data_IF_146112051021
#
_entry.id   IF_146112051021
#
_cell.length_a   1.000
_cell.length_b   1.000
_cell.length_c   1.000
_cell.angle_alpha   90.00
_cell.angle_beta   90.00
_cell.angle_gamma   90.00
#
_symmetry.space_group_name_H-M   'P 1'
#
loop_
_entity.id
_entity.type
_entity.pdbx_description
1 polymer ?
#
# COMPACT_ATOMS: atom_id res chain seq x y z
N UNK A 1 11.71 19.04 6.24
CA UNK A 1 10.42 18.40 6.10
C UNK A 1 10.26 17.82 5.04
N UNK A 2 9.69 16.73 4.92
CA UNK A 2 8.90 15.94 3.92
C UNK A 2 7.76 16.62 3.50
N UNK A 3 7.38 16.99 2.28
CA UNK A 3 6.18 17.72 1.74
C UNK A 3 5.28 16.40 1.40
N UNK A 4 5.33 15.54 1.09
CA UNK A 4 4.40 14.64 0.71
C UNK A 4 3.87 13.91 2.03
N UNK A 5 2.10 14.00 1.76
CA UNK A 5 1.63 12.69 2.72
C UNK A 5 0.96 11.73 1.65
N UNK A 6 1.08 10.26 1.77
CA UNK A 6 0.95 8.88 1.15
C UNK A 6 -0.70 9.14 1.88
N UNK A 7 -1.69 8.43 1.21
CA UNK A 7 -2.96 7.96 1.28
C UNK A 7 -3.48 6.32 1.08
N UNK A 8 -3.82 5.86 2.50
CA UNK A 8 -3.62 4.84 2.53
C UNK A 8 -5.14 3.99 3.30
N UNK A 9 -6.17 3.02 3.05
CA UNK A 9 -7.07 2.84 3.25
C UNK A 9 -6.67 1.12 4.01
N UNK A 10 -7.04 0.92 4.88
CA UNK A 10 -7.53 0.03 5.73
C UNK A 10 -8.70 -0.73 6.25
N UNK A 11 -8.59 -2.08 5.75
CA UNK A 11 -9.96 -2.67 5.91
C UNK A 11 -10.10 -3.31 6.96
N UNK A 12 -11.44 -2.87 7.31
CA UNK A 12 -11.86 -3.47 8.72
C UNK A 12 -13.13 -4.07 8.34
N UNK A 13 -13.91 -4.33 9.99
CA UNK A 13 -15.37 -5.06 9.97
C UNK A 13 -15.75 -4.33 11.22
N UNK A 14 -17.43 -4.84 11.08
CA UNK A 14 -17.89 -4.45 12.39
C UNK A 14 -17.75 -4.49 13.68
N UNK A 15 -16.84 -5.34 13.89
CA UNK A 15 -16.27 -5.53 15.37
C UNK A 15 -14.72 -5.46 15.62
N UNK A 16 -14.03 -4.61 14.40
CA UNK A 16 -12.88 -4.12 14.57
C UNK A 16 -12.81 -2.86 14.17
N UNK A 17 -14.29 -2.12 13.50
CA UNK A 17 -13.95 -1.00 12.85
C UNK A 17 -14.03 0.39 14.60
N UNK A 18 -15.09 -0.51 15.32
CA UNK A 18 -15.19 0.67 16.59
C UNK A 18 -13.79 0.70 17.50
N UNK A 19 -12.98 -0.42 17.73
CA UNK A 19 -12.07 -0.75 18.31
C UNK A 19 -10.78 0.37 18.08
N UNK A 20 -10.43 0.16 16.68
CA UNK A 20 -9.71 1.04 16.02
C UNK A 20 -9.85 2.50 16.26
N UNK A 21 -11.41 2.66 16.41
CA UNK A 21 -11.54 3.74 16.03
C UNK A 21 -11.32 4.67 17.62
N UNK A 22 -11.96 3.68 18.63
CA UNK A 22 -11.87 4.47 20.35
C UNK A 22 -10.63 4.11 20.56
N UNK A 23 -9.55 3.30 20.11
CA UNK A 23 -7.99 3.25 20.22
C UNK A 23 -7.72 4.22 19.79
N UNK A 24 -7.80 4.11 18.37
CA UNK A 24 -7.23 5.80 17.83
C UNK A 24 -5.33 4.71 17.60
N UNK A 25 -5.33 3.47 17.01
CA UNK A 25 -4.60 2.52 16.07
C UNK A 25 -5.36 1.94 14.99
N UNK A 26 -4.29 1.45 13.90
CA UNK A 26 -4.96 0.53 13.18
C UNK A 26 -4.11 -0.84 13.40
N UNK A 27 -4.80 -1.95 13.12
CA UNK A 27 -4.30 -3.34 13.23
C UNK A 27 -4.19 -4.08 12.05
N UNK A 28 -3.25 -4.94 11.56
CA UNK A 28 -3.33 -5.70 10.55
C UNK A 28 -2.72 -7.49 10.87
N UNK A 29 -3.61 -7.61 9.65
CA UNK A 29 -3.10 -9.54 10.10
C UNK A 29 -1.38 -9.87 10.54
N UNK A 30 -1.05 -10.93 10.83
CA UNK A 30 -0.13 -11.41 10.60
C UNK A 30 -0.09 -13.01 9.79
N UNK A 31 -0.16 -12.86 8.73
CA UNK A 31 0.38 -14.54 7.90
C UNK A 31 1.07 -15.15 8.19
N UNK A 32 1.04 -16.14 8.84
CA UNK A 32 1.95 -17.70 9.20
C UNK A 32 2.52 -17.80 8.17
N UNK A 33 2.36 -17.92 6.55
CA UNK A 33 2.88 -17.75 5.75
C UNK A 33 4.05 -16.28 5.00
N UNK A 34 5.61 -16.75 5.04
CA UNK A 34 6.46 -15.93 5.13
C UNK A 34 6.08 -15.10 3.82
N UNK A 35 6.17 -15.69 2.60
CA UNK A 35 6.17 -14.64 1.23
C UNK A 35 4.67 -13.86 1.69
N UNK A 36 3.39 -13.83 2.52
CA UNK A 36 2.67 -13.03 2.40
C UNK A 36 2.35 -12.07 3.63
N UNK A 37 3.54 -12.41 4.84
CA UNK A 37 3.82 -11.61 5.70
C UNK A 37 4.76 -10.45 5.23
N UNK A 38 5.35 -10.79 4.78
CA UNK A 38 6.50 -9.62 4.06
C UNK A 38 5.56 -9.15 2.95
N UNK A 39 4.85 -9.53 2.17
CA UNK A 39 4.31 -8.44 1.41
C UNK A 39 3.68 -7.43 2.14
N UNK A 40 2.42 -8.16 3.27
CA UNK A 40 1.79 -6.81 4.39
C UNK A 40 3.11 -6.03 4.61
N UNK A 41 4.43 -6.44 5.32
CA UNK A 41 5.33 -5.67 5.70
C UNK A 41 5.71 -4.89 4.81
N UNK A 42 5.71 -4.94 3.86
CA UNK A 42 5.98 -3.94 2.12
C UNK A 42 4.53 -2.86 2.58
N UNK A 43 3.58 -2.88 2.90
CA UNK A 43 2.23 -2.35 3.14
C UNK A 43 2.92 -1.34 4.27
N UNK A 44 3.07 -2.50 5.27
CA UNK A 44 2.91 -1.25 6.18
C UNK A 44 4.79 -0.71 5.99
N UNK A 45 5.60 -0.82 5.59
CA UNK A 45 6.73 -0.05 5.46
C UNK A 45 6.70 0.83 4.50
N UNK A 46 5.39 1.22 3.10
CA UNK A 46 5.29 2.34 3.02
C UNK A 46 4.68 3.31 3.69
N UNK A 47 4.11 3.12 4.99
CA UNK A 47 3.42 4.19 5.85
C UNK A 47 4.68 5.14 5.91
N UNK A 48 4.08 6.57 6.77
CA UNK A 48 5.39 7.51 6.84
C UNK A 48 3.73 8.16 7.90
N UNK A 49 4.91 8.73 9.10
CA UNK A 49 3.85 9.87 9.75
C UNK A 49 3.74 10.89 9.49
N UNK A 50 2.22 11.50 9.46
CA UNK A 50 1.81 12.24 8.24
C UNK A 50 1.02 12.07 7.40
N UNK A 51 1.05 10.62 6.89
CA UNK A 51 -0.15 10.05 6.28
C UNK A 51 -1.26 9.64 5.93
N UNK A 52 -2.23 9.85 5.72
CA UNK A 52 -3.67 9.91 5.51
C UNK A 52 -4.53 8.31 5.47
N UNK A 53 -5.14 8.17 6.88
CA UNK A 53 -5.46 6.75 6.75
C UNK A 53 -7.49 7.21 6.80
N UNK A 54 -8.02 6.19 6.08
CA UNK A 54 -9.43 5.94 5.44
C UNK A 54 -9.74 4.44 6.34
N UNK A 55 -10.56 4.31 6.51
CA UNK A 55 -10.90 3.00 7.18
C UNK A 55 -12.13 2.16 5.87
N UNK A 56 -11.89 1.38 5.36
CA UNK A 56 -12.74 0.47 4.70
C UNK A 56 -13.83 -0.53 5.30
N UNK A 57 -14.72 -0.23 5.78
CA UNK A 57 -15.93 -1.15 6.48
C UNK A 57 -16.62 -2.21 5.68
N UNK A 58 -15.91 -3.30 5.89
CA UNK A 58 -16.55 -4.54 4.78
C UNK A 58 -18.24 -5.07 4.52
N UNK A 59 -18.45 -5.85 3.77
CA UNK A 59 -19.58 -6.53 3.74
C UNK A 59 -19.52 -7.88 4.28
N UNK A 60 -19.81 -7.53 6.20
CA UNK A 60 -20.38 -8.84 7.09
C UNK A 60 -21.44 -8.45 7.02
N UNK A 61 -22.45 -9.22 6.59
CA UNK A 61 -24.08 -9.04 7.20
C UNK A 61 -24.42 -7.49 7.78
N UNK A 62 -23.85 -6.44 7.02
CA UNK A 62 -24.05 -5.24 7.69
C UNK A 62 -24.98 -4.31 6.54
N UNK A 63 -26.35 -3.50 6.96
CA UNK A 63 -26.89 -2.78 5.49
C UNK A 63 -25.82 -2.14 5.43
N UNK A 64 -26.32 -1.50 3.51
CA UNK A 64 -25.55 -1.47 2.52
C UNK A 64 -25.48 0.35 2.89
N UNK A 65 -26.34 0.88 4.13
CA UNK A 65 -25.54 2.54 4.04
C UNK A 65 -24.83 2.49 5.13
N UNK A 66 -24.26 1.63 5.96
CA UNK A 66 -23.34 1.76 7.05
C UNK A 66 -22.16 0.74 7.05
N UNK A 67 -21.85 0.98 5.82
CA UNK A 67 -20.66 0.29 5.02
C UNK A 67 -19.93 1.52 4.21
N UNK A 68 -18.51 1.22 3.95
CA UNK A 68 -18.32 1.81 3.21
C UNK A 68 -16.73 2.51 3.86
N UNK A 69 -16.18 3.69 3.29
CA UNK A 69 -15.30 4.80 3.84
C UNK A 69 -15.75 5.15 4.79
N UNK A 70 -14.52 5.37 5.69
CA UNK A 70 -15.13 6.47 7.16
C UNK A 70 -13.85 6.73 7.55
N UNK A 71 -14.09 7.86 7.72
CA UNK A 71 -12.84 8.68 8.96
C UNK A 71 -11.89 9.12 7.86
N UNK A 72 -11.40 10.55 8.41
CA UNK A 72 -9.64 11.07 8.21
C UNK A 72 -8.84 10.78 9.09
N UNK A 73 -7.73 9.97 9.42
CA UNK A 73 -6.78 10.11 10.36
C UNK A 73 -5.25 10.34 9.75
N UNK A 74 -4.33 10.47 10.69
CA UNK A 74 -3.24 11.11 10.30
C UNK A 74 -2.67 10.26 11.13
N UNK A 75 -1.13 9.01 10.62
CA UNK A 75 -0.62 8.22 11.35
C UNK A 75 0.64 9.33 12.51
N UNK A 76 0.79 8.25 13.11
CA UNK A 76 1.65 9.46 14.10
C UNK A 76 2.70 8.44 14.82
N UNK A 77 2.93 7.44 14.31
CA UNK A 77 4.08 6.48 15.06
C UNK A 77 4.53 5.34 13.94
N UNK A 78 5.95 4.89 13.61
CA UNK A 78 6.44 3.76 12.96
C UNK A 78 5.42 2.56 13.33
N UNK A 79 5.20 1.52 12.09
CA UNK A 79 4.69 0.60 12.46
C UNK A 79 5.63 -0.78 13.44
N UNK A 80 4.88 -1.46 14.51
CA UNK A 80 5.27 -2.12 15.78
C UNK A 80 4.12 -3.44 15.15
N UNK A 81 4.79 -4.11 16.22
CA UNK A 81 4.38 -5.44 16.96
C UNK A 81 4.35 -5.79 18.19
N UNK A 82 3.02 -6.25 18.40
CA UNK A 82 2.58 -5.99 19.45
C UNK A 82 1.63 -7.32 19.58
N UNK A 83 2.00 -8.14 20.89
CA UNK A 83 0.84 -8.89 21.43
C UNK A 83 -0.30 -9.22 22.30
N UNK A 84 -0.21 -7.76 22.52
CA UNK A 84 -1.09 -7.65 23.52
C UNK A 84 -2.91 -7.58 23.02
N UNK A 85 -4.00 -7.96 24.06
CA UNK A 85 -4.90 -7.48 23.19
C UNK A 85 -5.82 -5.92 23.76
N UNK A 86 -6.46 -5.73 22.91
CA UNK A 86 -7.17 -4.56 23.18
C UNK A 86 -8.43 -4.36 22.91
N UNK A 87 -9.35 -4.01 23.98
CA UNK A 87 -10.39 -4.43 24.50
C UNK A 87 -11.12 -2.77 23.69
N UNK A 88 -12.31 -3.01 23.60
CA UNK A 88 -13.15 -1.53 22.93
C UNK A 88 -13.29 -0.96 24.35
N UNK A 89 -13.39 0.19 24.43
CA UNK A 89 -13.84 1.52 25.32
C UNK A 89 -15.29 2.40 24.70
N UNK A 90 -16.09 2.45 25.81
CA UNK A 90 -17.36 3.26 25.70
C UNK A 90 -18.35 2.73 24.39
N UNK A 91 -18.37 3.29 22.99
CA UNK A 91 -19.17 2.49 22.30
C UNK A 91 -18.53 1.62 21.79
N UNK A 92 -17.38 1.23 21.66
CA UNK A 92 -16.66 -0.14 21.33
C UNK A 92 -16.55 -1.62 22.84
N UNK A 93 -17.08 -1.02 23.57
CA UNK A 93 -17.04 -2.45 24.53
C UNK A 93 -18.31 -3.65 24.61
N UNK A 94 -17.35 -4.60 24.70
CA UNK A 94 -17.52 -6.17 24.00
C UNK A 94 -17.07 -6.35 22.86
N UNK A 95 -16.50 -5.32 21.77
CA UNK A 95 -15.35 -5.86 21.09
C UNK A 95 -14.02 -5.75 21.40
N UNK A 96 -13.29 -6.61 20.68
CA UNK A 96 -11.85 -7.10 21.10
C UNK A 96 -10.82 -7.10 19.87
N UNK A 97 -9.55 -6.73 19.46
CA UNK A 97 -8.87 -7.25 19.04
C UNK A 97 -7.74 -7.78 19.69
N UNK A 98 -7.08 -8.94 19.21
CA UNK A 98 -6.18 -9.62 19.78
C UNK A 98 -5.04 -9.54 19.20
N UNK A 99 -3.82 -9.53 20.00
CA UNK A 99 -2.40 -9.75 19.70
C UNK A 99 -1.58 -11.17 19.36
N UNK A 100 -2.58 -12.06 20.16
CA UNK A 100 -2.65 -13.61 19.81
C UNK A 100 -3.53 -14.25 19.52
N UNK A 101 -3.05 -15.65 19.62
CA UNK A 101 -4.51 -16.69 20.07
C UNK A 101 -4.70 -16.67 21.27
N UNK A 102 -5.83 -17.30 21.45
CA UNK A 102 -5.97 -17.18 23.10
C UNK A 102 -5.95 -18.80 23.40
N UNK A 103 -5.37 -19.76 22.92
CA UNK A 103 -5.62 -20.88 22.72
C UNK A 103 -3.74 -21.13 23.12
N UNK A 104 -3.44 -20.69 22.50
CA UNK A 104 -1.63 -21.17 22.13
C UNK A 104 -0.62 -20.08 22.41
N UNK A 105 -1.43 -18.99 22.38
CA UNK A 105 -0.48 -17.87 22.38
C UNK A 105 0.03 -17.13 21.03
N UNK A 106 0.15 -18.17 20.26
CA UNK A 106 0.92 -17.52 18.76
C UNK A 106 -0.17 -15.95 17.93
N UNK A 107 1.30 -15.08 17.61
CA UNK A 107 0.57 -13.53 17.27
C UNK A 107 0.12 -14.16 15.19
N UNK A 108 0.45 -15.42 14.68
CA UNK A 108 -0.60 -15.44 13.86
C UNK A 108 -1.90 -15.49 13.44
N UNK A 109 -2.16 -14.73 12.25
CA UNK A 109 -3.77 -14.48 12.10
C UNK A 109 -4.18 -15.92 11.86
N UNK A 110 -5.80 -16.10 12.21
CA UNK A 110 -6.52 -17.04 12.20
C UNK A 110 -6.64 -16.90 10.45
N UNK A 111 -6.99 -18.48 9.78
CA UNK A 111 -7.56 -18.65 8.51
C UNK A 111 -9.19 -18.94 9.02
N UNK A 112 -9.68 -18.34 7.88
CA UNK A 112 -11.32 -18.35 8.22
C UNK A 112 -11.37 -19.88 7.21
N UNK A 113 -12.26 -20.24 7.37
CA UNK A 113 -12.96 -21.37 6.86
C UNK A 113 -14.70 -21.23 6.43
N UNK A 114 -14.37 -21.80 5.36
CA UNK A 114 -15.87 -21.48 4.99
C UNK A 114 -17.14 -20.43 5.44
N UNK A 115 -17.17 -19.62 4.94
CA UNK A 115 -18.27 -18.31 4.88
C UNK A 115 -18.07 -17.43 6.20
N UNK A 116 -17.05 -17.22 6.53
CA UNK A 116 -16.50 -15.76 7.51
C UNK A 116 -17.19 -16.05 9.20
N UNK A 117 -17.52 -17.36 9.70
CA UNK A 117 -18.36 -17.38 10.98
C UNK A 117 -17.23 -17.96 11.93
N UNK A 118 -16.64 -18.96 11.25
CA UNK A 118 -15.29 -19.69 11.48
C UNK A 118 -13.60 -19.97 11.32
N UNK A 119 -13.04 -19.18 12.51
CA UNK A 119 -11.87 -18.21 12.14
C UNK A 119 -10.81 -19.46 13.15
N UNK A 120 -9.70 -20.28 12.25
CA UNK A 120 -8.59 -21.38 12.98
C UNK A 120 -7.34 -21.00 13.29
N UNK A 121 -7.46 -20.97 14.41
CA UNK A 121 -5.85 -20.43 14.69
C UNK A 121 -4.71 -21.45 13.69
N UNK A 122 -3.57 -20.70 13.15
CA UNK A 122 -3.33 -22.06 12.07
C UNK A 122 -1.91 -22.81 12.84
N UNK A 123 -1.62 -22.13 14.08
CA UNK A 123 -0.50 -23.49 14.57
C UNK A 123 -1.35 -24.36 15.56
N UNK A 124 -1.90 -23.80 16.59
CA UNK A 124 -2.77 -24.87 17.63
C UNK A 124 -3.89 -25.28 16.59
N UNK A 125 -4.45 -25.24 15.78
CA UNK A 125 -6.38 -25.11 14.82
C UNK A 125 -7.60 -25.41 15.70
N UNK A 126 -7.15 -25.12 17.06
CA UNK A 126 -8.61 -24.39 17.74
C UNK A 126 -9.18 -23.40 17.27
N UNK A 127 -10.27 -23.05 17.45
CA UNK A 127 -11.25 -22.27 16.87
C UNK A 127 -11.19 -21.13 18.32
N UNK A 128 -11.63 -19.93 17.60
CA UNK A 128 -11.44 -18.63 17.97
C UNK A 128 -12.36 -17.45 17.13
N UNK A 129 -13.20 -16.77 18.04
CA UNK A 129 -13.91 -15.03 17.01
C UNK A 129 -13.16 -14.16 16.75
N UNK A 130 -12.07 -14.30 17.63
CA UNK A 130 -11.53 -13.05 17.61
C UNK A 130 -10.45 -12.85 16.26
N UNK A 131 -10.03 -11.26 15.76
CA UNK A 131 -9.33 -10.96 14.94
C UNK A 131 -7.95 -10.90 15.73
N UNK A 132 -6.73 -12.04 15.13
CA UNK A 132 -5.54 -11.51 15.72
C UNK A 132 -5.05 -10.52 14.69
N UNK A 133 -4.35 -9.26 15.38
CA UNK A 133 -3.87 -8.12 14.48
C UNK A 133 -2.53 -7.88 15.60
N UNK A 134 -1.16 -8.32 15.67
CA UNK A 134 -0.07 -7.83 16.06
C UNK A 134 0.64 -6.72 15.53
N UNK A 135 0.66 -6.53 14.22
CA UNK A 135 1.40 -5.58 13.44
C UNK A 135 0.07 -4.26 13.55
N UNK A 136 0.86 -3.50 13.88
CA UNK A 136 -0.25 -1.83 14.00
C UNK A 136 0.48 -0.94 14.32
N UNK A 137 -0.04 0.39 13.90
CA UNK A 137 0.08 1.78 13.92
C UNK A 137 -0.72 2.38 14.60
N UNK A 138 0.23 3.47 15.54
CA UNK A 138 -1.07 4.78 15.81
C UNK A 138 -1.32 5.73 14.95
N UNK A 139 -2.40 6.34 15.46
CA UNK A 139 -3.44 6.95 14.47
C UNK A 139 -4.06 8.09 15.16
N UNK A 140 -4.14 9.59 15.08
CA UNK A 140 -5.08 10.46 15.63
C UNK A 140 -6.21 10.80 14.14
N UNK A 141 -7.09 11.38 14.90
CA UNK A 141 -8.18 12.07 14.30
C UNK A 141 -7.65 13.07 13.85
N UNK A 142 -7.73 13.38 12.53
CA UNK A 142 -7.90 14.13 11.39
C UNK A 142 -9.03 15.38 11.79
N UNK A 143 -9.75 14.40 11.06
CA UNK A 143 -11.53 14.87 10.88
C UNK A 143 -12.44 13.58 11.09
N UNK A 144 -13.20 13.73 11.59
CA UNK A 144 -14.49 12.99 11.95
C UNK A 144 -15.89 13.39 11.22
N UNK A 145 -16.26 11.69 10.65
CA UNK A 145 -17.56 12.06 9.78
C UNK A 145 -17.96 10.82 10.18
N UNK A 146 -19.23 10.85 10.49
CA UNK A 146 -20.66 9.68 11.05
C UNK A 146 -20.76 9.03 10.12
N UNK A 147 -21.31 9.31 9.27
CA UNK A 147 -22.11 8.76 7.85
C UNK A 147 -20.89 8.22 7.14
N UNK A 148 -20.41 7.51 6.43
CA UNK A 148 -19.71 6.31 5.46
C UNK A 148 -20.00 6.92 4.11
N UNK A 149 -18.43 7.01 2.81
CA UNK A 149 -18.51 6.75 1.92
C UNK A 149 -19.30 5.46 1.40
N UNK A 150 -20.43 5.50 0.79
CA UNK A 150 -21.01 3.75 0.57
C UNK A 150 -20.11 3.54 -1.16
N UNK A 151 -19.93 1.88 -1.46
CA UNK A 151 -19.95 1.91 -2.16
C UNK A 151 -20.48 1.83 -3.76
N UNK A 152 -21.67 2.76 -3.75
CA UNK A 152 -22.20 3.33 -5.26
C UNK A 152 -22.05 4.50 -4.96
N UNK A 153 -21.67 5.48 -3.92
CA UNK A 153 -21.20 6.95 -4.35
C UNK A 153 -19.74 7.39 -4.65
N UNK A 154 -18.83 5.95 -3.70
CA UNK A 154 -17.22 5.79 -4.17
C UNK A 154 -16.53 5.61 -5.72
N UNK A 155 -17.83 4.57 -6.15
CA UNK A 155 -17.21 3.91 -6.95
C UNK A 155 -18.04 4.29 -8.66
N UNK A 156 -19.26 4.71 -8.35
CA UNK A 156 -20.57 4.63 -9.46
C UNK A 156 -20.45 6.34 -9.95
N UNK A 157 -20.88 6.97 -8.82
CA UNK A 157 -21.31 8.39 -8.76
C UNK A 157 -20.30 8.75 -9.88
N UNK A 158 -20.47 9.39 -10.45
CA UNK A 158 -20.03 10.26 -11.61
C UNK A 158 -20.17 11.61 -11.81
N UNK A 159 -21.44 12.22 -10.75
CA UNK A 159 -21.45 13.67 -10.36
C UNK A 159 -19.92 14.36 -9.16
N UNK A 160 -19.20 13.71 -9.30
CA UNK A 160 -17.64 14.14 -8.49
C UNK A 160 -16.45 13.74 -9.23
N UNK A 161 -16.31 14.32 -9.46
CA UNK A 161 -14.73 14.59 -10.51
C UNK A 161 -13.58 13.33 -9.39
N UNK A 162 -13.46 12.53 -10.53
CA UNK A 162 -12.08 11.41 -10.43
C UNK A 162 -12.95 9.90 -9.82
N UNK A 163 -11.91 9.22 -9.61
CA UNK A 163 -12.07 7.62 -10.29
C UNK A 163 -11.34 6.90 -9.00
N UNK A 164 -12.11 6.08 -8.44
CA UNK A 164 -10.84 5.43 -7.33
C UNK A 164 -10.94 3.94 -8.02
N UNK A 165 -9.76 4.01 -8.81
CA UNK A 165 -9.08 2.90 -9.69
C UNK A 165 -8.66 1.76 -9.07
N UNK A 166 -7.67 2.32 -8.43
CA UNK A 166 -6.76 1.55 -7.42
C UNK A 166 -8.10 0.65 -6.65
N UNK A 167 -8.67 1.04 -6.08
CA UNK A 167 -9.37 0.32 -4.98
C UNK A 167 -10.42 -0.79 -5.76
N UNK A 168 -11.18 0.64 -7.59
CA UNK A 168 -12.16 -0.66 -8.12
C UNK A 168 -11.20 -2.09 -8.53
N UNK A 169 -10.24 -2.07 -8.96
CA UNK A 169 -9.92 -3.37 -9.15
C UNK A 169 -9.64 -4.39 -8.19
N UNK A 170 -9.37 -3.52 -7.29
CA UNK A 170 -9.12 -4.72 -5.98
C UNK A 170 -10.60 -5.18 -5.62
N UNK A 171 -11.43 -4.23 -5.89
CA UNK A 171 -13.14 -5.34 -5.89
C UNK A 171 -13.54 -6.10 -6.75
N UNK A 172 -13.31 -5.90 -7.91
CA UNK A 172 -13.46 -6.42 -9.03
C UNK A 172 -12.95 -7.70 -8.88
N UNK A 173 -11.41 -8.09 -8.57
CA UNK A 173 -10.84 -9.61 -7.83
C UNK A 173 -11.07 -10.02 -6.79
N UNK A 174 -11.05 -11.26 -7.32
CA UNK A 174 -12.06 -12.60 -6.61
C UNK A 174 -10.47 -12.75 -5.30
N UNK A 175 -11.62 -14.14 -4.38
CA UNK A 175 -10.59 -14.16 -3.14
C UNK A 175 -8.93 -14.11 -3.43
N UNK A 176 -8.31 -14.05 -2.13
CA UNK A 176 -6.80 -14.78 -2.38
C UNK A 176 -5.98 -13.02 -2.37
N UNK A 177 -6.44 -11.87 -3.14
CA UNK A 177 -5.47 -11.04 -3.24
C UNK A 177 -6.03 -9.73 -2.49
N UNK A 178 -6.55 -9.86 -1.39
CA UNK A 178 -7.04 -9.46 0.21
C UNK A 178 -6.06 -8.84 0.34
N UNK A 179 -5.82 -7.36 0.79
CA UNK A 179 -5.15 -6.82 1.00
C UNK A 179 -5.65 -6.20 2.68
N UNK A 180 -4.58 -6.05 3.48
CA UNK A 180 -5.44 -5.11 5.18
C UNK A 180 -5.15 -3.28 4.48
N UNK A 181 -4.13 -3.42 4.01
CA UNK A 181 -4.28 -2.21 3.59
C UNK A 181 -4.08 -1.68 1.82
N UNK A 182 -3.99 -0.69 1.90
CA UNK A 182 -4.34 -0.30 0.35
C UNK A 182 -3.77 0.99 -0.14
N UNK A 183 -2.67 1.19 -0.82
CA UNK A 183 -2.31 2.42 -1.24
C UNK A 183 -2.66 3.11 -2.17
N UNK A 184 -3.56 4.14 -2.14
CA UNK A 184 -4.51 4.88 -3.05
C UNK A 184 -3.91 6.17 -3.54
N UNK A 185 -3.89 6.61 -4.82
CA UNK A 185 -3.49 8.05 -5.88
C UNK A 185 -4.02 8.80 -4.89
N UNK A 186 -2.65 10.08 -4.73
CA UNK A 186 -3.31 11.08 -4.12
C UNK A 186 -4.92 11.56 -4.52
N UNK A 187 -5.07 12.00 -5.69
CA UNK A 187 -6.41 12.27 -6.04
C UNK A 187 -7.60 11.23 -5.65
N UNK A 188 -6.85 10.03 -5.62
CA UNK A 188 -8.14 9.53 -4.82
C UNK A 188 -8.53 9.48 -3.58
N UNK A 189 -7.43 10.09 -2.63
CA UNK A 189 -7.68 10.59 -1.44
C UNK A 189 -8.65 11.65 -1.23
N UNK A 190 -7.98 12.24 -2.02
CA UNK A 190 -9.15 13.56 -1.84
C UNK A 190 -10.13 13.62 -2.34
N UNK A 191 -10.85 12.59 -3.37
CA UNK A 191 -12.12 11.92 -3.55
C UNK A 191 -12.72 11.54 -2.29
N UNK A 192 -12.25 10.84 -1.77
CA UNK A 192 -12.65 10.57 -0.38
C UNK A 192 -13.06 11.22 0.34
N UNK A 193 -12.17 12.12 1.08
CA UNK A 193 -12.54 13.56 1.53
C UNK A 193 -13.48 14.60 1.51
N UNK A 194 -13.55 14.51 0.08
CA UNK A 194 -14.61 15.33 -0.83
C UNK A 194 -16.24 14.65 -0.93
N UNK A 195 -15.92 13.27 -0.92
CA UNK A 195 -17.16 12.99 -0.15
C UNK A 195 -17.72 12.50 0.86
N UNK A 196 -17.00 12.49 1.88
CA UNK A 196 -17.34 12.30 3.33
C UNK A 196 -17.72 13.97 3.46
N UNK A 197 -17.13 14.42 3.29
CA UNK A 197 -17.95 16.23 3.65
C UNK A 197 -19.12 16.41 2.60
N UNK A 198 -19.19 16.25 1.39
CA UNK A 198 -20.47 16.19 0.61
C UNK A 198 -21.27 15.19 1.46
N UNK A 199 -21.31 13.84 1.66
CA UNK A 199 -22.48 13.22 2.77
C UNK A 199 -22.68 14.07 4.15
N UNK A 200 -22.54 14.41 4.83
CA UNK A 200 -21.94 15.08 6.23
C UNK A 200 -22.14 16.41 6.62
N UNK A 201 -22.08 16.82 5.14
CA UNK A 201 -22.05 18.64 5.63
C UNK A 201 -20.73 19.28 5.80
N UNK A 202 -20.11 18.81 6.93
CA UNK A 202 -19.32 19.36 8.10
C UNK A 202 -18.33 17.62 8.86
N UNK A 203 -17.59 18.30 9.61
CA UNK A 203 -16.94 17.26 10.09
C UNK A 203 -17.43 17.36 11.76
N UNK A 204 -17.51 16.67 12.31
CA UNK A 204 -17.80 16.51 13.60
C UNK A 204 -17.11 16.38 14.55
N UNK A 205 -17.45 16.61 16.01
CA UNK A 205 -16.87 15.83 17.19
C UNK A 205 -16.65 14.61 16.79
N UNK A 206 -15.29 13.77 17.40
CA UNK A 206 -15.29 12.25 17.68
C UNK A 206 -16.05 11.93 18.82
N UNK A 207 -16.49 10.70 19.12
CA UNK A 207 -16.40 10.12 19.95
C UNK A 207 -15.70 10.05 21.10
N UNK A 208 -15.57 9.57 22.61
CA UNK A 208 -14.88 9.47 23.53
C UNK A 208 -13.98 8.34 22.83
N UNK A 209 -12.72 8.54 22.87
CA UNK A 209 -12.06 8.04 22.57
C UNK A 209 -10.71 7.76 23.82
N UNK A 210 -9.99 6.66 23.89
CA UNK A 210 -9.25 6.46 24.84
C UNK A 210 -8.19 5.70 24.53
N UNK A 211 -7.09 6.59 23.45
CA UNK A 211 -5.76 6.43 23.08
C UNK A 211 -5.13 4.89 23.21
N UNK A 212 -4.76 4.26 22.41
CA UNK A 212 -3.98 3.00 22.53
C UNK A 212 -2.99 2.73 23.80
N UNK A 213 -3.41 1.89 24.80
CA UNK A 213 -2.81 1.83 26.00
C UNK A 213 -1.31 1.74 25.70
N UNK A 214 -0.70 2.93 25.66
CA UNK A 214 1.45 2.78 25.94
C UNK A 214 1.52 1.93 26.93
N UNK A 215 1.70 0.20 25.76
CA UNK A 215 2.78 -0.63 26.52
C UNK A 215 4.16 0.45 27.31
N UNK A 216 4.04 -0.01 28.18
CA UNK A 216 5.24 0.73 28.85
C UNK A 216 7.05 0.87 27.95
N UNK A 217 7.31 1.78 28.20
CA UNK A 217 8.35 2.45 27.24
C UNK A 217 9.51 1.26 26.22
N UNK A 218 9.71 0.08 27.44
CA UNK A 218 10.11 -1.38 26.95
C UNK A 218 9.13 -2.32 25.88
N UNK A 219 8.22 -2.31 25.31
CA UNK A 219 7.41 -3.24 24.93
C UNK A 219 6.85 -3.53 23.18
N UNK A 220 7.17 -1.84 22.76
CA UNK A 220 6.92 -1.83 21.42
C UNK A 220 7.91 -2.41 20.60
N UNK A 221 7.77 -3.87 20.44
CA UNK A 221 9.03 -3.96 19.23
C UNK A 221 8.95 -3.28 17.60
N UNK A 222 9.64 -2.24 17.27
CA UNK A 222 9.57 -2.06 15.57
C UNK A 222 9.55 -2.37 14.55
N UNK A 223 8.45 -3.20 13.69
CA UNK A 223 8.99 -3.90 12.86
C UNK A 223 10.00 -4.05 12.29
N UNK A 224 10.81 -5.14 11.95
CA UNK A 224 11.69 -5.25 11.68
C UNK A 224 11.49 -6.46 10.46
N UNK A 225 12.66 -5.77 9.40
CA UNK A 225 12.72 -7.05 8.15
C UNK A 225 13.84 -7.28 8.29
N UNK A 226 13.74 -8.88 7.84
CA UNK A 226 14.85 -10.03 8.36
C UNK A 226 15.13 -10.13 6.73
N UNK A 227 16.10 -9.78 6.09
CA UNK A 227 16.30 -9.76 4.17
C UNK A 227 17.44 -11.37 4.14
N UNK A 228 17.83 -11.42 5.69
CA UNK A 228 18.77 -13.32 5.35
C UNK A 228 19.87 -12.63 5.01
N UNK A 229 20.87 -14.17 5.11
CA UNK A 229 22.53 -13.86 5.06
C UNK A 229 23.18 -14.21 4.13
N UNK A 230 22.10 -14.70 2.58
CA UNK A 230 22.63 -15.43 1.65
C UNK A 230 22.58 -14.51 0.36
N UNK A 231 23.01 -14.73 -0.68
CA UNK A 231 23.26 -13.58 -1.92
C UNK A 231 21.89 -13.26 -2.79
N UNK A 232 21.22 -13.42 -2.15
CA UNK A 232 19.59 -13.43 -2.39
C UNK A 232 18.58 -13.79 -1.08
N UNK A 233 16.95 -12.85 -1.48
CA UNK A 233 16.37 -12.54 -0.67
C UNK A 233 15.59 -13.64 -1.07
N UNK A 234 14.93 -14.69 0.16
CA UNK A 234 14.03 -15.58 -0.02
C UNK A 234 12.71 -15.50 -0.48
N UNK A 235 12.15 -14.47 -1.41
CA UNK A 235 11.49 -13.73 -1.48
C UNK A 235 11.31 -12.47 -2.33
N UNK A 236 10.05 -12.25 -3.27
CA UNK A 236 10.57 -11.02 -4.44
C UNK A 236 10.00 -9.73 -2.99
N UNK A 237 8.89 -10.43 -2.06
CA UNK A 237 8.23 -9.67 -1.31
C UNK A 237 8.93 -8.87 -0.11
N UNK A 238 10.25 -9.55 0.00
CA UNK A 238 11.41 -9.28 0.79
C UNK A 238 11.99 -8.21 0.31
N UNK A 239 12.38 -8.03 -0.85
CA UNK A 239 13.04 -6.93 -1.68
C UNK A 239 12.06 -6.00 -1.79
N UNK A 240 10.74 -5.68 -2.09
CA UNK A 240 9.69 -5.37 -2.29
C UNK A 240 9.66 -4.11 -1.13
N UNK A 241 9.33 -4.92 0.69
CA UNK A 241 9.39 -4.55 1.97
C UNK A 241 10.51 -3.75 2.27
N UNK A 242 12.10 -4.23 1.69
CA UNK A 242 13.33 -3.26 2.07
C UNK A 242 13.19 -2.18 1.03
N UNK A 243 12.62 -2.08 -0.52
CA UNK A 243 12.24 -1.10 -1.09
C UNK A 243 11.00 -0.05 -0.36
N UNK A 244 10.09 -0.65 -0.26
CA UNK A 244 9.25 0.59 0.55
C UNK A 244 9.99 0.80 2.18
N UNK A 245 10.99 0.22 2.90
CA UNK A 245 11.01 0.73 3.72
C UNK A 245 12.55 1.21 3.99
N UNK A 246 13.00 1.66 2.41
CA UNK A 246 14.30 2.39 2.33
C UNK A 246 13.72 3.36 1.01
N UNK A 247 12.92 3.93 0.51
CA UNK A 247 12.88 4.20 -0.48
C UNK A 247 12.95 6.10 -0.53
N UNK A 248 12.80 6.40 0.67
CA UNK A 248 12.46 7.90 0.25
C UNK A 248 14.12 8.19 2.28
N UNK A 249 14.64 7.38 2.26
CA UNK A 249 16.09 7.03 2.88
C UNK A 249 17.47 7.59 2.87
N UNK A 250 17.36 8.65 1.30
CA UNK A 250 18.24 8.73 0.22
C UNK A 250 19.73 8.05 0.79
N UNK A 251 19.12 6.81 0.14
CA UNK A 251 20.57 5.52 -0.49
C UNK A 251 20.64 6.21 -1.74
N UNK A 252 22.02 6.03 -1.69
CA UNK A 252 22.47 6.61 -2.95
C UNK A 252 21.86 6.21 -4.43
N UNK A 253 21.56 5.00 -4.55
CA UNK A 253 21.50 4.29 -5.84
C UNK A 253 19.60 4.45 -5.84
N UNK A 254 19.01 4.43 -5.00
CA UNK A 254 17.33 4.55 -4.45
C UNK A 254 17.23 6.26 -5.15
N UNK A 255 17.87 7.39 -4.54
CA UNK A 255 17.91 8.59 -5.09
C UNK A 255 18.01 8.64 -6.56
N UNK A 256 18.89 8.11 -7.04
CA UNK A 256 19.08 8.21 -8.41
C UNK A 256 18.18 7.59 -9.39
N UNK A 257 17.29 6.33 -8.75
CA UNK A 257 16.25 6.16 -9.70
C UNK A 257 14.90 6.57 -9.70
N UNK A 258 14.80 7.10 -8.26
CA UNK A 258 13.53 7.76 -8.02
C UNK A 258 13.87 9.71 -8.32
N UNK A 259 14.90 9.81 -8.13
CA UNK A 259 14.81 11.31 -8.07
C UNK A 259 14.48 11.96 -6.23
N UNK A 260 15.15 13.77 -6.57
CA UNK A 260 14.67 14.22 -5.34
C UNK A 260 13.38 14.16 -4.48
N UNK A 261 13.70 14.02 -3.24
CA UNK A 261 12.68 13.67 -2.48
C UNK A 261 11.79 14.72 -2.28
N UNK A 262 11.91 15.29 -2.50
CA UNK A 262 11.29 17.17 -2.49
C UNK A 262 9.99 16.91 -3.57
N UNK A 263 10.63 15.99 -4.84
CA UNK A 263 9.37 15.85 -5.67
C UNK A 263 8.70 14.74 -5.67
N UNK A 264 9.12 13.80 -4.84
CA UNK A 264 8.34 12.93 -4.78
C UNK A 264 6.71 12.70 -4.04
N UNK A 265 5.52 12.59 -4.71
CA UNK A 265 4.32 12.68 -4.69
C UNK A 265 4.08 11.62 -3.91
N UNK A 266 4.26 10.53 -4.26
CA UNK A 266 3.56 8.98 -4.18
C UNK A 266 4.68 8.03 -4.42
N UNK A 267 4.05 6.59 -3.45
CA UNK A 267 5.27 5.52 -3.82
C UNK A 267 3.88 5.30 -3.15
N UNK A 268 4.01 3.61 -4.07
CA UNK A 268 3.38 2.14 -3.44
C UNK A 268 3.90 1.37 -3.66
N UNK A 269 3.37 -0.21 -3.41
CA UNK A 269 3.71 -1.80 -3.62
C UNK A 269 2.64 -1.77 -4.43
N UNK A 270 2.78 -3.10 -5.43
CA UNK A 270 1.96 -4.02 -6.12
C UNK A 270 0.44 -2.78 -6.44
N UNK A 271 1.08 -1.45 -7.13
CA UNK A 271 0.03 -0.84 -7.76
C UNK A 271 -0.84 -1.35 -8.48
N UNK A 272 -1.82 -2.12 -8.56
CA UNK A 272 -3.26 -2.00 -9.50
C UNK A 272 -3.35 -1.22 -10.52
N UNK A 273 -3.20 -1.76 -11.98
CA UNK A 273 -3.70 -0.90 -13.09
C UNK A 273 -4.52 -1.35 -14.17
N UNK A 274 -4.25 -2.71 -13.88
CA UNK A 274 -5.63 -3.09 -14.87
C UNK A 274 -6.70 -4.35 -14.30
N UNK A 275 -8.03 -4.11 -14.82
CA UNK A 275 -8.88 -5.09 -14.60
C UNK A 275 -8.40 -6.06 -14.15
N UNK A 276 -7.61 -7.62 -15.13
CA UNK A 276 -7.49 -8.74 -14.82
C UNK A 276 -6.10 -8.74 -13.76
N UNK A 277 -5.95 -8.00 -12.62
CA UNK A 277 -5.03 -7.94 -11.63
C UNK A 277 -4.11 -7.50 -12.01
N UNK A 278 -3.59 -7.07 -13.04
CA UNK A 278 -2.24 -6.50 -13.39
C UNK A 278 -1.87 -6.04 -12.21
N UNK A 279 -0.47 -5.57 -11.67
CA UNK A 279 0.02 -4.64 -11.27
C UNK A 279 1.71 -4.27 -11.48
N UNK A 280 2.10 -3.16 -11.06
CA UNK A 280 3.41 -2.90 -11.24
C UNK A 280 4.02 -3.15 -9.57
N UNK A 281 5.20 -3.35 -9.36
CA UNK A 281 5.75 -4.27 -8.26
C UNK A 281 5.97 -2.62 -7.37
N UNK A 282 6.03 -1.33 -8.23
CA UNK A 282 6.40 -0.32 -7.17
C UNK A 282 6.20 0.65 -8.27
N UNK A 283 5.35 2.05 -7.86
CA UNK A 283 4.72 2.80 -8.34
C UNK A 283 5.76 4.40 -7.47
N UNK A 284 6.42 5.32 -8.47
CA UNK A 284 6.75 6.22 -7.62
C UNK A 284 6.16 7.31 -8.44
N UNK A 285 5.26 8.56 -8.14
CA UNK A 285 5.20 9.74 -8.90
C UNK A 285 5.79 10.45 -8.68
N UNK A 286 6.07 11.90 -9.30
CA UNK A 286 7.04 13.13 -8.74
C UNK A 286 6.39 14.24 -9.20
N UNK A 287 6.09 15.41 -8.56
CA UNK A 287 5.84 16.71 -8.95
C UNK A 287 6.41 18.08 -8.43
N UNK A 288 6.89 18.45 -9.36
CA UNK A 288 7.36 19.99 -9.08
C UNK A 288 6.68 20.93 -9.44
N UNK A 289 5.35 20.83 -8.73
CA UNK A 289 4.28 21.70 -8.98
C UNK A 289 3.57 21.58 -9.78
N UNK A 290 3.61 20.59 -10.58
CA UNK A 290 2.61 19.85 -11.35
C UNK A 290 3.20 18.30 -11.71
N UNK A 291 2.46 16.97 -11.56
CA UNK A 291 3.01 15.58 -11.34
C UNK A 291 3.19 15.95 -13.06
N UNK A 292 4.90 15.34 -13.25
CA UNK A 292 5.63 15.52 -14.85
C UNK A 292 6.20 13.77 -14.72
N UNK A 293 6.21 13.04 -14.46
CA UNK A 293 7.07 11.75 -14.16
C UNK A 293 6.37 10.57 -13.29
N UNK A 294 6.47 9.78 -13.66
CA UNK A 294 6.04 8.24 -12.67
C UNK A 294 7.41 7.21 -13.14
N UNK A 295 8.05 6.54 -11.65
CA UNK A 295 8.97 5.66 -11.90
C UNK A 295 8.16 4.49 -11.60
N UNK A 296 8.32 3.49 -12.79
CA UNK A 296 7.81 2.50 -12.64
C UNK A 296 8.68 1.44 -12.80
N UNK A 297 8.86 0.16 -11.22
CA UNK A 297 9.44 -0.48 -11.32
C UNK A 297 8.84 -1.79 -11.13
N UNK A 298 9.68 -2.99 -11.79
CA UNK A 298 9.47 -4.32 -11.64
C UNK A 298 10.70 -5.31 -10.81
N UNK A 299 9.98 -6.09 -10.32
CA UNK A 299 10.99 -6.53 -9.14
C UNK A 299 11.43 -8.12 -9.54
N UNK A 300 12.49 -8.99 -9.66
CA UNK A 300 12.88 -10.32 -9.76
C UNK A 300 13.62 -10.74 -8.37
N UNK A 301 13.42 -11.46 -7.52
CA UNK A 301 14.09 -12.78 -6.51
C UNK A 301 15.24 -13.01 -7.48
N UNK A 302 14.78 -13.78 -8.11
CA UNK A 302 15.83 -14.25 -8.99
C UNK A 302 16.50 -13.32 -9.95
N UNK A 303 16.98 -13.87 -11.15
CA UNK A 303 18.00 -13.39 -12.46
C UNK A 303 16.59 -12.15 -13.16
N UNK A 304 17.32 -11.43 -13.88
CA UNK A 304 16.08 -11.11 -14.82
C UNK A 304 16.19 -11.80 -15.72
N UNK A 305 14.76 -11.86 -16.69
CA UNK A 305 14.58 -13.04 -17.66
C UNK A 305 13.56 -12.14 -18.18
N UNK A 306 13.24 -12.59 -19.76
CA UNK A 306 12.47 -12.08 -20.85
C UNK A 306 11.39 -11.49 -20.40
N UNK A 307 10.21 -12.39 -19.62
CA UNK A 307 9.62 -12.13 -18.76
C UNK A 307 9.53 -10.47 -17.69
N UNK A 308 10.41 -10.14 -17.35
CA UNK A 308 10.60 -9.03 -16.93
C UNK A 308 10.80 -7.94 -17.70
N UNK A 309 11.39 -8.02 -19.10
CA UNK A 309 11.51 -7.49 -20.27
C UNK A 309 10.35 -7.09 -20.60
N UNK A 310 9.27 -7.95 -21.16
CA UNK A 310 7.87 -8.08 -21.70
C UNK A 310 7.40 -6.86 -20.53
N UNK A 311 7.48 -7.18 -19.25
CA UNK A 311 6.28 -6.13 -18.30
C UNK A 311 6.62 -4.86 -17.96
N UNK A 312 8.45 -4.59 -18.34
CA UNK A 312 8.54 -3.24 -18.27
C UNK A 312 8.34 -2.29 -19.82
N UNK A 313 7.96 -3.28 -20.58
CA UNK A 313 7.88 -2.61 -22.11
C UNK A 313 6.19 -2.39 -22.34
N UNK A 314 5.34 -3.23 -21.66
CA UNK A 314 4.02 -2.73 -21.50
C UNK A 314 3.26 -2.17 -20.49
N UNK A 315 4.00 -2.02 -19.08
CA UNK A 315 3.62 -0.80 -18.05
C UNK A 315 3.63 0.22 -18.54
N UNK A 316 4.34 1.20 -19.36
CA UNK A 316 4.13 2.51 -19.73
C UNK A 316 2.69 3.26 -19.87
N UNK A 317 1.93 2.01 -20.76
CA UNK A 317 0.48 2.92 -21.50
C UNK A 317 0.31 2.65 -20.84
N UNK A 318 -0.83 1.73 -19.75
CA UNK A 318 -1.62 1.50 -19.05
C UNK A 318 -0.70 2.71 -17.42
N UNK A 319 0.00 2.58 -16.73
CA UNK A 319 0.70 3.23 -16.21
C UNK A 319 0.39 4.59 -16.22
N UNK A 320 0.70 5.12 -17.24
CA UNK A 320 0.50 6.36 -17.43
C UNK A 320 -0.54 6.78 -17.76
N UNK A 321 -1.89 6.33 -18.24
CA UNK A 321 -3.23 6.41 -17.87
C UNK A 321 -3.75 6.49 -16.35
N UNK A 322 -3.48 5.84 -15.75
CA UNK A 322 -3.22 5.77 -14.32
C UNK A 322 -3.04 7.13 -13.55
N UNK A 323 -1.95 7.45 -13.84
CA UNK A 323 -1.32 7.99 -13.21
C UNK A 323 -1.54 9.80 -13.41
N UNK A 324 -2.10 9.73 -14.85
CA UNK A 324 -2.36 11.22 -15.81
C UNK A 324 -4.21 11.99 -15.82
N UNK A 325 -4.95 10.37 -16.28
CA UNK A 325 -6.30 10.65 -16.56
C UNK A 325 -7.38 10.99 -15.57
N UNK A 326 -7.19 10.82 -14.19
CA UNK A 326 -7.76 11.51 -12.99
C UNK A 326 -7.48 12.50 -12.45
N UNK A 327 -6.52 12.96 -13.00
CA UNK A 327 -5.56 14.53 -12.51
C UNK A 327 -7.22 15.50 -12.11
N UNK A 328 -7.12 16.54 -11.38
CA UNK A 328 -7.85 17.72 -11.36
C UNK A 328 -7.68 19.39 -11.84
N UNK A 329 -6.40 18.88 -13.26
CA UNK A 329 -5.39 19.48 -13.64
C UNK A 329 -4.99 19.02 -14.98
N UNK A 330 -4.85 19.75 -15.95
CA UNK A 330 -4.30 19.39 -16.99
C UNK A 330 -2.63 19.13 -17.23
N UNK A 331 -2.34 17.92 -17.70
CA UNK A 331 -0.54 17.54 -18.07
C UNK A 331 -0.61 17.46 -19.32
N UNK A 332 0.56 17.73 -20.46
CA UNK A 332 0.46 17.74 -21.77
C UNK A 332 1.94 17.09 -21.78
N UNK A 333 2.66 17.46 -20.91
CA UNK A 333 3.90 16.16 -20.84
C UNK A 333 3.80 15.02 -19.74
N UNK A 334 4.33 14.08 -19.87
CA UNK A 334 4.63 13.04 -18.65
C UNK A 334 5.71 12.30 -18.92
N UNK A 335 6.43 11.50 -18.42
CA UNK A 335 7.56 11.05 -18.32
C UNK A 335 7.22 9.74 -17.90
N UNK A 336 7.28 8.47 -18.27
CA UNK A 336 7.69 6.99 -17.49
C UNK A 336 8.71 6.64 -17.52
N UNK A 337 9.44 6.44 -16.09
CA UNK A 337 11.08 5.83 -16.10
C UNK A 337 10.99 4.19 -15.27
N UNK A 338 11.04 3.19 -16.53
CA UNK A 338 11.00 1.86 -16.03
C UNK A 338 12.28 1.41 -15.70
N UNK A 339 12.14 1.05 -14.47
CA UNK A 339 13.47 -0.18 -13.85
C UNK A 339 13.20 -1.40 -13.30
N UNK A 340 14.04 -2.11 -13.86
CA UNK A 340 14.04 -3.86 -13.40
C UNK A 340 14.76 -4.18 -12.55
N UNK A 341 14.57 -4.80 -11.61
CA UNK A 341 15.34 -4.81 -10.27
C UNK A 341 15.42 -6.48 -10.19
N UNK A 342 16.54 -6.90 -10.17
CA UNK A 342 16.63 -8.64 -9.90
C UNK A 342 18.20 -9.01 -9.53
N UNK A 343 18.66 -10.44 -9.21
CA UNK A 343 19.74 -10.83 -9.05
C UNK A 343 20.49 -11.54 -10.37
N UNK A 344 21.22 -10.74 -11.10
CA UNK A 344 22.35 -10.81 -12.33
C UNK A 344 21.08 -11.17 -13.55
N UNK A 345 21.60 -11.23 -14.59
CA UNK A 345 21.13 -11.05 -15.76
C UNK A 345 21.94 -12.45 -16.58
N UNK A 346 21.41 -12.54 -17.91
CA UNK A 346 22.32 -12.87 -19.01
C UNK A 346 22.57 -11.79 -20.06
N UNK A 347 23.73 -11.82 -20.57
CA UNK A 347 24.07 -10.54 -21.99
C UNK A 347 22.79 -10.51 -22.78
N UNK A 348 22.23 -11.64 -23.17
CA UNK A 348 21.04 -11.38 -24.44
C UNK A 348 19.94 -10.78 -23.53
N UNK A 349 19.58 -10.92 -22.20
CA UNK A 349 18.50 -9.91 -21.64
C UNK A 349 18.95 -8.56 -22.15
N UNK A 350 20.31 -8.17 -21.42
CA UNK A 350 20.83 -6.98 -21.47
C UNK A 350 20.73 -6.08 -22.65
N UNK A 351 20.61 -6.81 -23.72
CA UNK A 351 21.27 -7.04 -25.49
C UNK A 351 19.91 -6.33 -25.57
N UNK A 352 18.37 -6.91 -25.07
CA UNK A 352 17.76 -7.06 -25.33
C UNK A 352 16.74 -5.15 -24.60
N UNK A 353 17.31 -5.50 -23.40
CA UNK A 353 16.99 -3.70 -22.65
C UNK A 353 17.46 -2.63 -23.29
N UNK A 354 18.58 -2.94 -24.12
CA UNK A 354 19.30 -2.00 -24.79
C UNK A 354 18.49 -1.36 -26.03
N UNK A 355 17.81 -2.44 -26.51
CA UNK A 355 16.85 -2.48 -27.93
C UNK A 355 15.42 -1.82 -27.63
N UNK A 356 15.20 -1.66 -26.32
CA UNK A 356 13.47 -1.27 -25.52
C UNK A 356 13.42 -0.02 -26.32
N UNK A 357 14.72 1.13 -26.20
CA UNK A 357 14.84 2.26 -26.84
C UNK A 357 13.95 3.41 -25.33
N UNK A 358 14.38 4.67 -26.27
CA UNK A 358 12.96 5.81 -25.59
C UNK A 358 12.03 5.52 -26.52
N UNK A 359 10.77 5.56 -26.14
CA UNK A 359 9.41 5.92 -26.81
C UNK A 359 8.68 7.04 -26.87
N UNK A 360 7.79 7.87 -27.40
CA UNK A 360 6.61 8.34 -27.13
C UNK A 360 5.87 7.95 -27.62
N UNK A 361 4.73 8.15 -26.68
CA UNK A 361 3.17 7.44 -26.62
C UNK A 361 2.37 8.96 -26.53
N UNK A 362 1.33 8.99 -27.49
CA UNK A 362 0.25 9.97 -28.01
C UNK A 362 -0.91 9.28 -26.64
N UNK A 363 -1.71 10.34 -25.72
CA UNK A 363 -2.63 9.40 -24.82
C UNK A 363 -4.26 10.05 -25.29
N UNK A 364 -5.08 9.42 -25.88
CA UNK A 364 -6.02 9.96 -26.48
C UNK A 364 -6.73 10.48 -25.37
N UNK A 365 -6.52 10.82 -24.08
CA UNK A 365 -7.43 11.64 -23.17
C UNK A 365 -8.10 13.26 -23.80
N UNK A 366 -9.08 13.57 -22.78
CA UNK A 366 -9.71 14.64 -23.01
C UNK A 366 -8.88 15.74 -23.51
N UNK A 367 -7.57 15.68 -22.73
CA UNK A 367 -7.04 16.83 -22.91
C UNK A 367 -5.38 16.19 -23.43
N UNK A 368 -5.05 16.28 -24.34
CA UNK A 368 -3.57 15.48 -24.98
C UNK A 368 -2.75 15.83 -23.94
N UNK A 369 -1.68 14.34 -23.59
CA UNK A 369 -0.52 13.93 -22.76
C UNK A 369 0.00 13.73 -23.82
N UNK A 370 1.39 13.50 -23.63
CA UNK A 370 2.50 13.20 -24.61
C UNK A 370 3.25 12.78 -23.59
N UNK A 371 3.68 11.34 -23.49
CA UNK A 371 4.30 10.45 -22.67
C UNK A 371 5.26 10.03 -23.34
N UNK A 372 6.66 10.65 -22.42
CA UNK A 372 8.04 9.78 -22.56
C UNK A 372 8.16 9.02 -22.25
N UNK A 373 8.59 7.76 -22.75
CA UNK A 373 8.77 6.32 -21.77
C UNK A 373 10.81 6.44 -22.19
N UNK A 374 11.46 6.69 -21.15
CA UNK A 374 12.59 6.53 -21.12
C UNK A 374 13.19 5.25 -21.20
N UNK A 375 14.42 5.40 -21.58
CA UNK A 375 15.51 3.93 -21.48
C UNK A 375 15.24 3.00 -20.51
N UNK A 376 15.16 1.83 -20.00
CA UNK A 376 14.80 1.11 -18.96
C UNK A 376 16.31 1.17 -17.91
N UNK A 377 16.08 1.49 -17.04
CA UNK A 377 17.45 1.18 -16.35
C UNK A 377 17.49 -0.14 -15.80
N UNK A 378 18.11 -0.73 -15.73
CA UNK A 378 18.75 -1.99 -14.69
C UNK A 378 19.38 -2.31 -13.85
N UNK A 379 18.92 -2.90 -12.49
CA UNK A 379 20.03 -2.89 -11.22
C UNK A 379 19.82 -4.68 -11.17
N UNK A 380 20.92 -4.95 -10.84
CA UNK A 380 21.74 -5.92 -9.72
C UNK A 380 21.46 -5.72 -8.06
N UNK A 381 20.56 -6.04 -7.71
CA UNK A 381 20.78 -6.63 -6.23
C UNK A 381 21.68 -7.87 -5.86
N UNK A 382 22.06 -7.60 -4.34
CA UNK A 382 22.83 -8.65 -3.75
C UNK A 382 22.70 -7.85 -2.50
N UNK A 383 22.72 -9.21 -1.14
CA UNK A 383 22.45 -9.06 -0.02
C UNK A 383 23.64 -9.41 0.73
N UNK A 384 24.67 -8.34 1.49
CA UNK A 384 25.34 -8.23 2.40
C UNK A 384 25.35 -7.94 3.67
N UNK A 385 26.14 -8.64 4.46
CA UNK A 385 25.75 -8.04 6.14
C UNK A 385 24.31 -7.85 6.33
N UNK A 386 23.54 -8.98 5.92
CA UNK A 386 22.09 -8.59 6.69
C UNK A 386 21.43 -7.50 6.29
N UNK A 387 21.77 -6.83 4.80
CA UNK A 387 20.92 -5.59 4.12
C UNK A 387 21.32 -5.81 2.62
N UNK A 388 20.34 -4.59 1.28
CA UNK A 388 20.35 -5.23 0.02
C UNK A 388 21.34 -3.83 -0.35
N UNK A 389 22.20 -3.91 -1.45
CA UNK A 389 22.12 -3.53 -2.34
C UNK A 389 22.80 -3.82 -3.42
N UNK A 390 23.17 -2.85 -4.18
CA UNK A 390 22.95 -3.02 -6.02
C UNK A 390 24.39 -1.85 -6.57
N UNK A 391 24.19 -2.55 -7.73
CA UNK A 391 24.88 -2.10 -8.85
C UNK A 391 24.22 -1.74 -10.22
N UNK A 392 24.69 -0.52 -11.18
CA UNK A 392 24.27 -0.95 -12.24
C UNK A 392 24.99 -1.72 -13.51
N UNK A 393 23.67 -2.66 -13.55
CA UNK A 393 23.76 -3.71 -15.03
C UNK A 393 23.55 -2.60 -16.51
N UNK A 394 23.14 -1.62 -16.55
CA UNK A 394 22.46 -1.10 -17.63
C UNK A 394 22.26 0.62 -16.71
N UNK A 395 22.74 1.98 -17.03
CA UNK A 395 22.13 3.30 -16.45
C UNK A 395 22.15 3.21 -18.46
N UNK A 396 21.35 4.52 -18.39
CA UNK A 396 21.54 5.73 -19.50
C UNK A 396 21.56 6.72 -19.36
N UNK A 397 22.12 7.11 -17.77
CA UNK A 397 22.70 8.58 -17.41
C UNK A 397 24.15 8.84 -17.89
#
# INVERSE_FOLDING_TARGET
>A
MRKFKGTHVFVVDATTFPVHRDRLFCGVKNPITEWSRYGLYADLFALRQGDVVFFYQRRIDEPRKERGFRGVYEIISEPFFDINDIDGVYQSQGFSVRGKCPNCGSPFSAKTIKGDEIKKCPVCKKQHGYHILPNRILIKVKEYYENPVDDNTAYINHTNHGMLWTMLFRKIFGPGRERSITHILPEEGEKLTRLLMRINGKSCQPPPSMPYPKAEEGLINRLQLKVGNGPVVSSESILEAWMMQNIDKNIPILTEIVGPLEELEYFGNNVLYGIGGEKVDILCFHNNGVRYKATVMELKKGGIDKKGVEQIEDYPYWVAQLSTANLPYSINKFEIQPVLIGHGTSSEIITDIKNVGEKTIDLPLKEKCKVVVKKPILLEYYVKDGNINFKYLYSSY
#
